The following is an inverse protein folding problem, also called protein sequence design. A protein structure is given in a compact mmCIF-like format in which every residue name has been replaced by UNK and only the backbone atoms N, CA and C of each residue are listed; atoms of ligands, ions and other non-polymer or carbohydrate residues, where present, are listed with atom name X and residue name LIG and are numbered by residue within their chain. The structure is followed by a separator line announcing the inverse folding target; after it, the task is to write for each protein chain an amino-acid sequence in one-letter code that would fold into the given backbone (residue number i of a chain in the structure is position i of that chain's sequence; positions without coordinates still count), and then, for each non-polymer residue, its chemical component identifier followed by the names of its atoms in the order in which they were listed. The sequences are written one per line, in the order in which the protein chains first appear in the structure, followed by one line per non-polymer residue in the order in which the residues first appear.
data_IF_713741759447
#
_entry.id   IF_713741759447
#
_cell.length_a   1.000
_cell.length_b   1.000
_cell.length_c   1.000
_cell.angle_alpha   90.00
_cell.angle_beta   90.00
_cell.angle_gamma   90.00
#
_symmetry.space_group_name_H-M   'P 1'
#
loop_
_entity.id
_entity.type
_entity.pdbx_description
1 polymer ?
#
# COMPACT_ATOMS: atom_id res chain seq x y z
N UNK A 1 2.55 -10.97 -8.12
CA UNK A 1 1.44 -11.15 -8.84
C UNK A 1 1.29 -10.48 -10.24
N UNK A 2 0.81 -11.04 -11.24
CA UNK A 2 1.13 -10.65 -12.35
C UNK A 2 0.31 -9.17 -13.08
N UNK A 3 -0.85 -8.81 -12.11
CA UNK A 3 -1.29 -7.48 -12.05
C UNK A 3 -0.31 -5.83 -11.51
N UNK A 4 0.19 -6.96 -10.48
CA UNK A 4 1.59 -5.61 -10.26
C UNK A 4 2.58 -5.05 -10.97
N UNK A 5 3.03 -6.59 -11.72
CA UNK A 5 4.12 -6.24 -13.07
C UNK A 5 3.90 -6.07 -13.83
N UNK A 6 2.75 -6.12 -14.47
CA UNK A 6 2.02 -5.01 -15.46
C UNK A 6 0.67 -5.77 -16.24
N UNK A 7 0.51 -6.90 -16.32
CA UNK A 7 -0.60 -7.96 -16.70
C UNK A 7 -1.86 -6.63 -16.84
N UNK A 8 -2.07 -6.29 -17.29
CA UNK A 8 -3.66 -5.32 -17.62
C UNK A 8 -4.71 -6.20 -17.25
N UNK A 9 -4.77 -7.18 -18.28
CA UNK A 9 -5.88 -8.42 -17.44
C UNK A 9 -5.70 -8.92 -16.15
N UNK A 10 -4.98 -9.40 -15.71
CA UNK A 10 -4.93 -9.97 -14.61
C UNK A 10 -5.75 -8.66 -13.38
N UNK A 11 -5.23 -7.01 -13.68
CA UNK A 11 -5.78 -6.17 -13.26
C UNK A 11 -7.19 -6.16 -13.53
N UNK A 12 -7.67 -5.71 -14.56
CA UNK A 12 -9.34 -5.68 -15.04
C UNK A 12 -9.49 -7.48 -14.47
N UNK A 13 -9.34 -8.14 -14.45
CA UNK A 13 -9.68 -9.18 -13.55
C UNK A 13 -10.09 -9.10 -12.00
N UNK A 14 -9.17 -8.82 -11.58
CA UNK A 14 -8.71 -8.42 -10.01
C UNK A 14 -9.98 -7.44 -9.49
N UNK A 15 -10.51 -6.86 -10.62
CA UNK A 15 -11.04 -5.45 -10.18
C UNK A 15 -12.72 -6.07 -10.09
N UNK A 16 -12.75 -6.88 -11.26
CA UNK A 16 -13.89 -7.61 -11.38
C UNK A 16 -14.42 -8.46 -10.45
N UNK A 17 -13.69 -9.18 -10.41
CA UNK A 17 -13.74 -9.53 -8.83
C UNK A 17 -13.95 -9.12 -7.31
N UNK A 18 -12.76 -8.21 -7.20
CA UNK A 18 -12.98 -7.63 -6.17
C UNK A 18 -14.20 -6.65 -6.07
N UNK A 19 -14.62 -6.26 -6.78
CA UNK A 19 -16.10 -5.42 -6.95
C UNK A 19 -17.15 -6.21 -6.38
N UNK A 20 -17.57 -7.84 -7.25
CA UNK A 20 -18.28 -8.26 -7.34
C UNK A 20 -18.43 -8.56 -5.58
N UNK A 21 -17.13 -9.05 -4.72
CA UNK A 21 -16.85 -9.27 -3.38
C UNK A 21 -17.60 -7.98 -2.70
N UNK A 22 -17.22 -6.86 -2.63
CA UNK A 22 -17.64 -5.94 -2.12
C UNK A 22 -19.39 -5.85 -2.10
N UNK A 23 -20.09 -5.92 -3.00
CA UNK A 23 -21.56 -5.79 -3.10
C UNK A 23 -22.07 -7.26 -2.49
N UNK A 24 -21.20 -8.31 -2.58
CA UNK A 24 -22.28 -9.10 -1.44
C UNK A 24 -21.29 -9.15 -0.06
N UNK A 25 -20.18 -8.32 0.16
CA UNK A 25 -19.45 -8.35 1.29
C UNK A 25 -19.27 -6.87 1.59
N UNK A 26 -19.71 -5.56 1.83
CA UNK A 26 -19.63 -4.16 1.86
C UNK A 26 -19.06 -4.45 2.85
N UNK A 27 -19.09 -4.85 4.47
CA UNK A 27 -18.08 -4.71 5.89
C UNK A 27 -17.17 -5.77 5.69
N UNK A 28 -16.72 -6.39 5.16
CA UNK A 28 -15.65 -6.74 4.71
C UNK A 28 -14.09 -6.24 4.49
N UNK A 29 -13.22 -5.16 5.53
CA UNK A 29 -12.22 -4.79 5.24
C UNK A 29 -11.19 -5.32 4.72
N UNK A 30 -10.83 -6.03 4.31
CA UNK A 30 -10.20 -6.51 3.37
C UNK A 30 -10.18 -6.53 1.61
N UNK A 31 -11.78 -7.29 2.30
CA UNK A 31 -12.22 -6.57 0.09
C UNK A 31 -12.29 -5.48 0.04
N UNK A 32 -12.67 -4.64 0.64
CA UNK A 32 -12.39 -3.42 0.41
C UNK A 32 -11.45 -3.03 0.11
N UNK A 33 -10.17 -3.39 1.18
CA UNK A 33 -9.18 -2.91 0.41
C UNK A 33 -8.48 -3.33 -0.50
N UNK A 34 -8.82 -4.56 -1.20
CA UNK A 34 -8.44 -4.87 -2.58
C UNK A 34 -8.68 -4.72 -3.77
N UNK A 35 -10.28 -4.53 -3.18
CA UNK A 35 -10.86 -3.71 -4.60
C UNK A 35 -10.26 -1.92 -4.44
N UNK A 36 -10.04 -1.39 -3.47
CA UNK A 36 -9.35 0.01 -3.85
C UNK A 36 -7.72 -0.25 -4.54
N UNK A 37 -6.78 -1.22 -3.77
CA UNK A 37 -5.71 -1.57 -4.46
C UNK A 37 -5.66 -2.07 -6.43
N UNK A 38 -6.92 -2.63 -6.39
CA UNK A 38 -7.42 -2.18 -7.70
C UNK A 38 -7.22 -1.57 -8.99
N UNK A 39 -8.80 -1.10 -7.88
CA UNK A 39 -8.74 0.83 -8.72
C UNK A 39 -7.37 1.42 -8.82
N UNK A 40 -6.27 1.22 -7.73
CA UNK A 40 -4.84 2.35 -8.18
C UNK A 40 -4.49 1.55 -9.45
N UNK A 41 -4.30 0.11 -9.46
CA UNK A 41 -4.09 -0.14 -10.61
C UNK A 41 -4.23 -0.49 -12.21
N UNK A 42 -5.83 0.06 -12.11
CA UNK A 42 -6.29 0.57 -13.33
C UNK A 42 -6.63 1.88 -13.72
N UNK A 43 -6.08 2.58 -12.24
CA UNK A 43 -5.35 3.96 -12.77
C UNK A 43 -4.14 4.07 -13.49
N UNK A 44 -3.58 3.20 -13.15
CA UNK A 44 -2.24 3.35 -13.85
C UNK A 44 -2.39 3.19 -15.16
N UNK A 45 -3.16 1.72 -15.20
CA UNK A 45 -3.28 1.28 -16.70
C UNK A 45 -3.86 2.24 -17.48
N UNK A 46 -5.07 3.20 -17.35
CA UNK A 46 -5.63 4.10 -18.11
C UNK A 46 -4.83 4.42 -18.96
N UNK A 47 -5.78 5.59 -20.08
CA UNK A 47 -5.19 6.18 -21.16
C UNK A 47 -4.84 7.66 -20.87
N UNK A 48 -6.04 7.67 -20.08
CA UNK A 48 -6.20 9.30 -19.96
C UNK A 48 -5.86 10.00 -18.56
N UNK A 49 -5.15 11.04 -18.51
CA UNK A 49 -4.66 11.64 -17.73
C UNK A 49 -5.53 11.64 -16.01
N UNK A 50 -7.24 11.96 -16.28
CA UNK A 50 -8.36 12.40 -15.62
C UNK A 50 -8.57 10.85 -14.94
N UNK A 51 -8.83 9.88 -15.89
CA UNK A 51 -9.35 8.71 -15.41
C UNK A 51 -8.02 8.31 -14.96
N UNK A 52 -6.89 8.54 -14.95
CA UNK A 52 -5.68 7.92 -14.19
C UNK A 52 -5.97 8.09 -12.89
N UNK A 53 -5.91 9.66 -12.09
CA UNK A 53 -6.51 10.41 -11.30
C UNK A 53 -7.63 9.89 -10.56
N UNK A 54 -8.92 9.84 -10.99
CA UNK A 54 -9.52 9.56 -10.43
C UNK A 54 -9.91 8.03 -9.88
N UNK A 55 -9.06 7.22 -10.55
CA UNK A 55 -9.13 6.08 -10.37
C UNK A 55 -7.98 5.56 -9.31
N UNK A 56 -6.82 6.33 -9.06
CA UNK A 56 -6.14 6.71 -8.45
C UNK A 56 -6.73 6.67 -7.13
N UNK A 57 -7.18 7.83 -6.97
CA UNK A 57 -8.12 8.62 -6.00
C UNK A 57 -9.34 7.77 -5.06
N UNK A 58 -10.07 7.17 -5.65
CA UNK A 58 -10.75 5.93 -5.57
C UNK A 58 -10.61 5.24 -4.90
N UNK A 59 -9.34 4.53 -5.42
CA UNK A 59 -8.69 3.55 -4.92
C UNK A 59 -8.20 3.63 -3.64
N UNK A 60 -7.27 5.01 -3.27
CA UNK A 60 -6.81 5.71 -2.18
C UNK A 60 -7.90 5.18 -1.05
N UNK A 61 -9.08 5.80 -1.46
CA UNK A 61 -10.27 6.49 -0.55
C UNK A 61 -11.10 5.08 -0.32
N UNK A 62 -11.15 3.99 -1.04
CA UNK A 62 -11.60 2.62 -0.53
C UNK A 62 -10.42 1.93 1.00
N UNK A 63 -8.96 2.57 0.53
CA UNK A 63 -7.90 1.91 1.46
C UNK A 63 -8.00 2.42 2.47
N UNK A 64 -8.31 3.91 2.48
CA UNK A 64 -8.54 4.30 3.69
C UNK A 64 -9.88 3.96 4.81
N UNK A 65 -10.76 3.81 3.57
CA UNK A 65 -11.80 3.23 4.70
C UNK A 65 -11.30 1.53 5.26
N UNK A 66 -10.87 0.85 4.85
CA UNK A 66 -10.68 -0.52 5.09
C UNK A 66 -9.53 -0.20 6.17
N UNK A 67 -8.57 0.44 6.32
CA UNK A 67 -8.34 1.28 7.33
C UNK A 67 -9.25 1.65 8.75
N UNK A 68 -10.16 2.45 8.40
CA UNK A 68 -11.05 2.63 9.32
C UNK A 68 -11.79 1.56 9.83
N UNK A 69 -11.91 0.27 9.11
CA UNK A 69 -12.72 -0.57 9.47
C UNK A 69 -12.36 -1.77 10.04
N UNK A 70 -10.93 -2.20 10.19
CA UNK A 70 -9.66 -2.54 10.58
C UNK A 70 -8.73 -2.36 10.67
N UNK A 71 -8.01 -1.03 11.67
CA UNK A 71 -6.74 -0.53 11.53
C UNK A 71 -5.61 -1.20 11.71
N UNK A 72 -6.21 -2.85 12.35
CA UNK A 72 -4.74 -3.67 13.02
C UNK A 72 -4.23 -4.08 12.03
N UNK A 73 -4.92 -4.73 10.99
CA UNK A 73 -4.88 -5.44 9.53
C UNK A 73 -3.15 -5.49 9.11
N UNK A 74 -2.84 -6.30 9.62
CA UNK A 74 -1.46 -6.47 8.46
C UNK A 74 -1.23 -6.48 7.09
N UNK A 75 -2.37 -7.24 6.44
CA UNK A 75 -2.66 -6.84 4.80
C UNK A 75 -3.49 -5.47 4.65
N UNK A 76 -3.80 -4.87 5.03
CA UNK A 76 -4.66 -3.51 4.92
C UNK A 76 -3.69 -2.74 5.24
N UNK A 77 -2.43 -2.34 5.92
CA UNK A 77 -1.20 -1.79 6.04
C UNK A 77 -0.52 -2.08 4.88
N UNK A 78 -0.49 -3.37 4.59
CA UNK A 78 0.61 -3.70 3.51
C UNK A 78 0.45 -2.78 2.14
N UNK A 79 -1.18 -2.72 1.59
CA UNK A 79 -2.02 -2.41 0.90
C UNK A 79 -1.70 -1.40 0.46
N UNK A 80 -2.24 -0.40 1.60
CA UNK A 80 -2.36 1.09 2.00
C UNK A 80 -0.81 1.43 1.46
N UNK A 81 -0.18 0.96 2.49
CA UNK A 81 1.44 1.85 2.11
C UNK A 81 2.49 1.93 0.69
N UNK A 82 1.80 0.26 0.20
CA UNK A 82 2.84 0.07 -1.21
C UNK A 82 1.91 0.83 -2.02
N UNK A 83 0.26 1.43 -2.01
CA UNK A 83 -0.33 2.06 -3.03
C UNK A 83 0.45 3.16 -2.79
N UNK A 84 0.47 4.10 -1.35
CA UNK A 84 0.89 5.35 -1.08
C UNK A 84 2.15 5.55 -1.74
N UNK A 85 3.19 4.89 -1.41
CA UNK A 85 4.47 4.84 -1.57
C UNK A 85 4.72 5.06 -3.39
N UNK A 86 3.96 4.30 -4.56
CA UNK A 86 3.98 4.62 -5.66
C UNK A 86 3.35 5.70 -6.27
N UNK A 87 2.06 6.66 -5.62
CA UNK A 87 1.72 8.13 -5.81
C UNK A 87 2.13 8.47 -6.44
N UNK A 88 2.25 9.58 -7.11
CA UNK A 88 2.94 10.79 -6.60
C UNK A 88 2.66 11.83 -5.94
N UNK A 89 4.04 12.07 -5.18
CA UNK A 89 3.81 12.78 -3.86
C UNK A 89 3.33 14.12 -3.78
N UNK A 90 3.88 14.92 -5.33
CA UNK A 90 3.18 16.08 -5.34
C UNK A 90 1.88 16.39 -5.78
N UNK A 91 1.17 15.03 -6.32
CA UNK A 91 -0.41 15.35 -6.02
C UNK A 91 -0.94 14.73 -4.81
N UNK A 92 -0.47 13.47 -4.62
CA UNK A 92 -1.22 12.79 -3.99
C UNK A 92 -0.87 12.92 -2.31
N UNK A 93 0.07 13.27 -1.98
CA UNK A 93 0.86 13.76 -0.78
C UNK A 93 0.84 12.75 0.31
N UNK A 94 1.09 11.58 -0.28
CA UNK A 94 0.41 10.20 0.51
C UNK A 94 2.00 9.44 1.72
N UNK A 95 3.09 9.87 1.02
CA UNK A 95 3.99 9.74 1.84
C UNK A 95 3.88 9.67 3.74
N UNK A 96 3.47 10.16 4.08
CA UNK A 96 2.65 10.32 5.72
C UNK A 96 1.91 9.55 5.69
N UNK A 97 1.22 8.71 5.15
CA UNK A 97 0.29 7.55 5.19
C UNK A 97 1.43 6.11 4.98
N UNK A 98 2.06 6.57 4.40
CA UNK A 98 3.24 5.01 3.63
C UNK A 98 4.43 4.97 5.32
N UNK A 99 4.33 6.24 5.34
CA UNK A 99 5.40 6.39 7.05
C UNK A 99 4.85 5.69 8.19
N UNK A 100 3.20 6.11 7.90
CA UNK A 100 2.51 5.53 9.30
C UNK A 100 2.88 4.19 9.13
N UNK A 101 1.92 3.03 7.34
CA UNK A 101 1.60 2.02 8.04
C UNK A 101 2.96 0.67 7.51
N UNK A 102 4.01 1.39 7.25
CA UNK A 102 5.23 1.03 7.04
C UNK A 102 5.63 0.89 8.82
N UNK A 103 5.70 1.71 9.32
CA UNK A 103 6.29 1.79 10.91
C UNK A 103 5.37 1.45 11.63
N UNK A 104 4.03 1.28 11.65
CA UNK A 104 3.63 0.20 12.42
C UNK A 104 3.77 -1.12 12.08
N UNK A 105 3.77 -1.57 10.73
CA UNK A 105 4.27 -3.21 10.49
C UNK A 105 5.62 -3.28 11.36
N UNK A 106 6.59 -2.81 11.54
CA UNK A 106 8.24 -3.00 11.50
C UNK A 106 7.84 -2.94 13.05
N UNK A 107 6.92 -2.16 13.67
CA UNK A 107 6.85 -2.07 15.26
C UNK A 107 6.23 -3.19 15.76
N UNK A 108 5.23 -3.91 14.92
CA UNK A 108 4.43 -5.30 15.17
C UNK A 108 5.71 -6.26 15.31
N UNK A 109 6.51 -6.41 14.20
CA UNK A 109 7.58 -7.01 14.04
C UNK A 109 8.45 -7.29 15.34
N UNK A 110 9.24 -5.77 15.54
CA UNK A 110 9.59 -5.92 16.86
C UNK A 110 8.94 -6.77 18.53
N UNK A 111 7.76 -6.57 18.08
CA UNK A 111 7.31 -7.30 19.58
C UNK A 111 6.79 -8.41 19.53
N UNK A 112 7.10 -9.28 17.94
CA UNK A 112 6.99 -10.46 17.15
C UNK A 112 7.16 -10.85 16.34
N UNK A 113 8.91 -11.20 16.14
CA UNK A 113 9.35 -11.92 15.09
C UNK A 113 8.51 -13.02 14.09
N UNK A 114 7.67 -13.41 14.56
CA UNK A 114 7.20 -13.92 13.43
C UNK A 114 5.86 -13.52 12.60
N UNK A 115 5.45 -11.87 12.97
CA UNK A 115 5.05 -10.96 12.54
C UNK A 115 4.38 -10.77 11.06
N UNK A 116 6.39 -10.95 10.74
CA UNK A 116 6.58 -10.72 9.28
C UNK A 116 7.79 -11.73 8.74
N UNK A 117 7.93 -12.46 7.68
CA UNK A 117 9.27 -12.90 7.55
C UNK A 117 10.04 -12.10 7.38
N UNK A 118 11.53 -12.43 7.36
CA UNK A 118 12.73 -11.60 7.53
C UNK A 118 12.88 -10.79 6.21
N UNK A 119 12.52 -11.40 5.29
CA UNK A 119 12.65 -10.54 3.64
C UNK A 119 11.29 -10.01 3.58
N UNK A 120 10.26 -9.88 3.96
CA UNK A 120 9.56 -9.09 3.95
C UNK A 120 9.64 -7.51 5.02
N UNK A 121 10.59 -7.96 5.83
CA UNK A 121 11.07 -6.62 6.70
C UNK A 121 11.70 -5.93 6.46
N UNK A 122 12.89 -6.85 5.35
CA UNK A 122 14.19 -6.11 4.34
C UNK A 122 13.53 -4.86 3.58
N UNK A 123 12.27 -5.25 2.96
CA UNK A 123 11.45 -5.11 2.24
C UNK A 123 10.94 -3.82 2.70
N UNK A 124 10.21 -3.66 3.77
CA UNK A 124 9.31 -2.57 4.71
C UNK A 124 10.51 -1.55 4.98
N UNK A 125 11.30 -1.98 5.14
CA UNK A 125 12.54 -1.18 5.56
C UNK A 125 12.92 -0.06 4.76
N UNK A 126 13.40 -0.97 3.03
CA UNK A 126 13.32 0.04 2.08
C UNK A 126 12.45 0.96 1.90
N UNK A 127 11.03 0.33 1.70
CA UNK A 127 10.29 1.01 1.08
C UNK A 127 9.97 2.27 1.97
N UNK A 128 9.81 2.24 3.54
CA UNK A 128 9.87 3.50 4.47
C UNK A 128 10.73 4.07 4.63
N UNK A 129 12.42 3.85 3.86
CA UNK A 129 13.28 4.97 3.71
C UNK A 129 12.77 5.90 2.47
N UNK A 130 12.53 5.13 1.20
CA UNK A 130 11.97 5.60 0.37
C UNK A 130 10.81 7.00 0.41
N UNK A 131 9.73 6.08 1.57
CA UNK A 131 8.72 7.12 1.93
C UNK A 131 9.01 8.53 2.58
N UNK A 132 10.19 8.42 3.79
CA UNK A 132 10.70 9.01 3.64
C UNK A 132 11.57 9.96 3.30
N UNK A 133 12.20 9.93 1.85
CA UNK A 133 12.96 10.13 1.03
C UNK A 133 11.65 11.19 0.28
N UNK A 134 10.75 10.79 -0.40
CA UNK A 134 9.44 11.42 -0.83
C UNK A 134 9.17 12.36 -0.07
N UNK A 135 8.98 11.73 0.97
CA UNK A 135 8.48 13.40 2.28
C UNK A 135 9.61 13.98 2.44
N UNK A 136 10.99 14.82 1.55
CA UNK A 136 11.62 15.23 1.91
C UNK A 136 13.08 14.97 3.65
N UNK A 137 12.76 14.13 3.75
CA UNK A 137 13.50 14.04 5.08
C UNK A 137 14.18 12.47 4.86
N UNK A 138 15.51 13.29 4.38
CA UNK A 138 16.71 12.17 4.36
C UNK A 138 17.59 11.81 5.44
N UNK A 139 17.11 12.35 6.97
CA UNK A 139 17.89 11.80 8.09
C UNK A 139 17.06 11.09 7.97
N UNK A 140 15.57 10.83 8.55
CA UNK A 140 15.36 9.35 8.73
C UNK A 140 15.03 8.84 7.32
N UNK A 141 15.08 8.50 6.55
CA UNK A 141 15.26 7.90 5.25
C UNK A 141 16.87 6.79 5.66
N UNK A 142 17.92 7.50 5.99
CA UNK A 142 19.16 7.03 6.03
C UNK A 142 19.47 6.50 7.56
N UNK A 143 18.56 6.73 8.52
CA UNK A 143 18.21 6.44 9.59
C UNK A 143 17.77 4.65 9.49
N UNK A 144 16.46 4.51 8.96
CA UNK A 144 16.07 3.49 8.91
C UNK A 144 16.71 2.62 8.10
N UNK A 145 17.18 2.99 6.65
CA UNK A 145 18.18 1.77 6.22
C UNK A 145 19.23 1.29 7.14
N UNK A 146 19.94 1.81 8.54
CA UNK A 146 20.85 1.32 9.32
C UNK A 146 19.87 -0.15 10.02
N UNK A 147 18.49 0.22 9.83
CA UNK A 147 17.92 -1.20 10.71
C UNK A 147 18.39 -2.52 9.71
N UNK A 148 18.95 -2.70 8.34
CA UNK A 148 18.48 -3.70 7.87
C UNK A 148 19.87 -4.50 8.31
N UNK A 149 20.90 -3.97 8.75
CA UNK A 149 22.18 -4.35 9.45
C UNK A 149 21.57 -5.60 10.49
N UNK A 150 20.07 -5.30 11.68
CA UNK A 150 19.55 -6.00 12.89
C UNK A 150 19.32 -7.35 12.10
N UNK A 151 18.92 -7.02 10.60
CA UNK A 151 17.53 -7.82 10.28
C UNK A 151 18.29 -9.44 9.59
N UNK A 152 19.73 -9.55 9.28
CA UNK A 152 20.67 -10.93 8.76
C UNK A 152 20.22 -11.27 9.54
#
# INVERSE_FOLDING_TARGET
MKGVTGDKQAVKKAHEIFAALRGSEPNNAIVVAYHGSALTLLGRDAAQPIEKADKAEEGLNSLNQAISMDPNSKEIRLLRGKVCLRLPESFFQCSKIAIQDFTFLLDQYKKDANYLPKNQVQEIIKDLSTAYQNAGNEAEAKKVLQQLDEVN
#
